data_IF_653517802045
#
_entry.id   IF_653517802045
#
_cell.length_a   1.000
_cell.length_b   1.000
_cell.length_c   1.000
_cell.angle_alpha   90.00
_cell.angle_beta   90.00
_cell.angle_gamma   90.00
#
_symmetry.space_group_name_H-M   'P 1'
#
loop_
_entity.id
_entity.type
_entity.pdbx_description
1 polymer ?
#
# COMPACT_ATOMS: atom_id res chain seq x y z
N UNK A 1 -4.08 29.56 -10.98
CA UNK A 1 -4.71 29.84 -11.68
C UNK A 1 -5.84 28.29 -10.77
N UNK A 2 -6.86 28.37 -10.43
CA UNK A 2 -8.11 27.36 -10.26
C UNK A 2 -7.12 25.66 -10.28
N UNK A 3 -7.64 25.08 -9.52
CA UNK A 3 -8.60 24.69 -8.61
C UNK A 3 -9.34 23.72 -8.93
N UNK A 4 -9.61 22.52 -7.65
CA UNK A 4 -11.02 21.34 -8.02
C UNK A 4 -10.12 20.41 -6.91
N UNK A 5 -11.34 20.19 -5.87
CA UNK A 5 -11.37 19.20 -5.34
C UNK A 5 -12.12 17.77 -6.10
N UNK A 6 -10.87 16.67 -5.78
CA UNK A 6 -11.31 15.75 -6.67
C UNK A 6 -12.42 14.93 -5.58
N UNK A 7 -13.59 15.17 -6.50
CA UNK A 7 -15.01 14.20 -6.15
C UNK A 7 -14.91 13.23 -6.00
N UNK A 8 -14.55 12.55 -5.23
CA UNK A 8 -14.17 10.76 -4.78
C UNK A 8 -15.63 10.33 -5.54
N UNK A 9 -15.82 9.81 -6.74
CA UNK A 9 -16.77 8.87 -6.96
C UNK A 9 -17.14 7.87 -5.84
N UNK A 10 -18.52 8.16 -5.14
CA UNK A 10 -18.76 7.01 -4.22
C UNK A 10 -19.21 6.13 -4.82
N UNK A 11 -19.29 5.76 -5.74
CA UNK A 11 -20.00 4.68 -6.58
C UNK A 11 -19.63 3.58 -7.09
N UNK A 12 -18.25 4.03 -6.20
CA UNK A 12 -16.92 2.53 -6.67
C UNK A 12 -16.08 2.15 -5.41
N UNK A 13 -17.07 2.49 -4.30
CA UNK A 13 -16.20 2.01 -3.20
C UNK A 13 -17.41 1.43 -2.41
N UNK A 14 -16.58 -0.38 -2.21
CA UNK A 14 -17.13 -0.87 -1.29
C UNK A 14 -16.44 -1.18 0.14
N UNK A 15 -17.70 -0.85 0.64
CA UNK A 15 -17.17 -0.72 2.73
C UNK A 15 -17.99 -1.81 3.19
N UNK A 16 -17.00 -2.97 3.49
CA UNK A 16 -16.95 -4.54 4.45
C UNK A 16 -16.44 -4.03 5.45
N UNK A 17 -17.38 -4.69 6.74
CA UNK A 17 -17.13 -5.03 7.89
C UNK A 17 -15.92 -5.83 8.12
N UNK A 18 -15.30 -6.17 9.14
CA UNK A 18 -14.13 -7.26 9.31
C UNK A 18 -14.63 -8.41 9.18
N UNK A 19 -15.54 -8.66 9.89
CA UNK A 19 -16.29 -9.79 9.60
C UNK A 19 -16.80 -10.67 8.05
N UNK A 20 -17.08 -9.43 7.35
CA UNK A 20 -17.39 -9.60 6.13
C UNK A 20 -16.12 -9.89 5.20
N UNK A 21 -15.19 -9.39 5.31
CA UNK A 21 -13.51 -9.11 4.87
C UNK A 21 -13.31 -10.55 5.19
N UNK A 22 -13.06 -10.97 6.62
CA UNK A 22 -12.87 -12.48 6.58
C UNK A 22 -13.51 -13.51 5.50
N UNK A 23 -14.70 -13.66 5.58
CA UNK A 23 -15.37 -14.11 4.11
C UNK A 23 -14.90 -14.25 2.83
N UNK A 24 -14.62 -13.06 2.60
CA UNK A 24 -14.23 -12.53 0.92
C UNK A 24 -13.16 -13.98 0.71
N UNK A 25 -12.74 -14.30 -0.56
CA UNK A 25 -11.79 -15.29 -1.07
C UNK A 25 -10.56 -14.22 -1.10
N UNK A 26 -9.71 -14.57 -0.76
CA UNK A 26 -8.46 -14.20 -1.30
C UNK A 26 -8.19 -14.39 -2.77
N UNK A 27 -7.87 -13.46 -3.97
CA UNK A 27 -7.55 -14.01 -5.06
C UNK A 27 -6.07 -14.21 -5.44
N UNK A 28 -5.22 -13.75 -4.73
CA UNK A 28 -3.45 -13.71 -4.33
C UNK A 28 -3.07 -15.36 -4.36
N UNK A 29 -2.15 -15.58 -5.42
CA UNK A 29 -1.62 -16.55 -5.84
C UNK A 29 -0.83 -16.98 -4.81
N UNK A 30 -0.76 -17.05 -3.10
CA UNK A 30 0.36 -17.09 -2.34
C UNK A 30 1.41 -18.15 -2.74
N UNK A 31 1.34 -19.39 -3.21
CA UNK A 31 2.18 -20.32 -3.85
C UNK A 31 3.27 -19.41 -4.56
N UNK A 32 2.83 -18.66 -5.57
CA UNK A 32 3.64 -17.98 -6.68
C UNK A 32 4.31 -16.78 -6.15
N UNK A 33 3.93 -16.19 -5.02
CA UNK A 33 4.25 -14.94 -4.39
C UNK A 33 5.87 -15.55 -3.63
N UNK A 34 5.74 -17.07 -2.69
CA UNK A 34 6.45 -17.53 -1.89
C UNK A 34 7.80 -17.99 -3.16
N UNK A 35 7.69 -18.65 -3.99
CA UNK A 35 8.58 -18.92 -5.01
C UNK A 35 9.40 -17.88 -5.44
N UNK A 36 8.62 -16.54 -5.59
CA UNK A 36 9.48 -15.47 -6.43
C UNK A 36 10.91 -15.21 -5.81
N UNK A 37 11.92 -15.03 -6.74
CA UNK A 37 12.92 -14.99 -6.45
C UNK A 37 13.35 -13.61 -6.38
N UNK A 38 14.41 -13.00 -5.37
CA UNK A 38 14.82 -11.38 -5.35
C UNK A 38 14.64 -10.72 -6.08
N UNK A 39 15.41 -11.40 -7.22
CA UNK A 39 15.52 -10.27 -8.97
C UNK A 39 13.82 -10.35 -9.39
N UNK A 40 12.68 -11.03 -9.25
CA UNK A 40 11.60 -11.23 -9.73
C UNK A 40 10.81 -10.12 -9.05
N UNK A 41 10.97 -9.81 -7.22
CA UNK A 41 10.37 -8.64 -6.54
C UNK A 41 10.94 -7.63 -7.08
N UNK A 42 12.12 -7.68 -6.94
CA UNK A 42 12.81 -6.19 -7.12
C UNK A 42 12.19 -5.74 -8.61
N UNK A 43 12.14 -6.27 -9.57
CA UNK A 43 11.75 -6.00 -11.31
C UNK A 43 10.42 -5.69 -10.73
N UNK A 44 9.79 -6.67 -10.14
CA UNK A 44 8.27 -6.65 -9.87
C UNK A 44 7.39 -4.82 -9.27
N UNK A 45 8.29 -4.43 -8.21
CA UNK A 45 8.44 -3.83 -7.35
C UNK A 45 8.96 -2.15 -8.42
N UNK A 46 9.74 -2.43 -9.07
CA UNK A 46 10.15 -1.40 -9.81
C UNK A 46 9.32 -0.72 -11.07
N UNK A 47 8.51 -2.29 -11.60
CA UNK A 47 7.66 -2.06 -12.90
C UNK A 47 5.92 -1.34 -12.04
N UNK A 48 5.61 -1.64 -10.98
CA UNK A 48 4.64 -1.01 -10.27
C UNK A 48 4.25 0.38 -10.82
N UNK A 49 3.30 0.66 -11.09
CA UNK A 49 2.90 2.20 -11.51
C UNK A 49 2.61 2.30 -10.25
N UNK A 50 1.77 2.03 -8.96
CA UNK A 50 1.60 2.23 -7.78
C UNK A 50 2.49 2.41 -6.74
N UNK A 51 4.07 2.23 -7.21
CA UNK A 51 5.08 2.60 -6.67
C UNK A 51 6.38 3.07 -7.07
N UNK A 52 5.70 4.54 -7.43
CA UNK A 52 6.19 6.07 -8.05
C UNK A 52 7.47 5.96 -7.29
N UNK A 53 8.65 6.03 -8.08
CA UNK A 53 9.98 6.55 -7.04
C UNK A 53 9.76 7.74 -6.24
N UNK A 54 10.28 7.65 -5.21
CA UNK A 54 10.20 8.47 -3.99
C UNK A 54 11.29 9.65 -4.17
N UNK A 55 10.76 11.10 -4.52
CA UNK A 55 10.91 12.22 -3.94
C UNK A 55 12.66 12.15 -3.75
N UNK A 56 13.63 13.32 -3.93
CA UNK A 56 14.69 12.87 -3.27
C UNK A 56 14.81 13.69 -1.93
N UNK A 57 13.87 14.38 -1.12
CA UNK A 57 13.60 15.19 0.12
C UNK A 57 12.70 14.57 0.52
N UNK A 58 12.04 13.23 0.19
CA UNK A 58 11.12 12.72 0.65
C UNK A 58 11.35 12.33 2.27
N UNK A 59 12.36 11.91 2.72
CA UNK A 59 13.05 11.41 3.86
C UNK A 59 13.27 12.87 4.93
N UNK A 60 13.81 13.98 4.39
CA UNK A 60 14.32 14.91 5.23
C UNK A 60 13.31 15.57 6.09
N UNK A 61 11.85 15.30 6.34
CA UNK A 61 11.48 15.76 7.37
C UNK A 61 10.36 14.45 8.30
N UNK A 62 11.57 13.04 8.04
CA UNK A 62 10.32 12.04 8.64
C UNK A 62 11.01 12.51 9.87
N UNK A 63 10.48 12.91 10.56
CA UNK A 63 10.41 12.85 12.55
C UNK A 63 10.57 11.22 12.54
N UNK A 64 11.71 10.73 13.27
CA UNK A 64 11.65 9.13 14.09
C UNK A 64 10.28 9.32 14.92
N UNK A 65 9.58 8.29 14.97
CA UNK A 65 8.80 7.92 15.69
C UNK A 65 9.81 7.04 16.88
N UNK A 66 9.82 7.43 17.59
CA UNK A 66 10.68 7.08 19.25
C UNK A 66 9.59 6.16 19.65
N UNK A 67 10.26 4.96 20.19
CA UNK A 67 9.61 3.57 20.19
C UNK A 67 8.64 3.95 21.79
N UNK A 68 7.38 4.42 21.17
CA UNK A 68 6.31 4.80 22.41
C UNK A 68 6.85 3.13 23.37
N UNK A 69 7.38 3.83 24.33
CA UNK A 69 7.44 2.56 25.61
C UNK A 69 6.04 1.80 25.41
N UNK A 70 6.25 0.52 25.47
CA UNK A 70 4.68 -0.60 25.30
C UNK A 70 5.72 -0.89 26.63
N UNK A 71 5.13 -0.76 27.81
CA UNK A 71 5.22 -1.29 29.45
C UNK A 71 4.81 -2.41 29.21
N UNK A 72 5.41 -3.82 29.35
CA UNK A 72 4.86 -5.08 29.51
C UNK A 72 3.31 -5.57 30.12
#
# INVERSE_FOLDING_TARGET
MLGGPTTVNEEHITRVTREQWAKLKGKTNWEKVKEMSEAEIAKNALEDPDNPPLPADFFDEVLECAPGSLNP
#
